data_IF_356839465022
#
_entry.id   IF_356839465022
#
_cell.length_a   1.000
_cell.length_b   1.000
_cell.length_c   1.000
_cell.angle_alpha   90.00
_cell.angle_beta   90.00
_cell.angle_gamma   90.00
#
_symmetry.space_group_name_H-M   'P 1'
#
loop_
_entity.id
_entity.type
_entity.pdbx_description
1 polymer ?
#
# COMPACT_ATOMS: atom_id res chain seq x y z
N UNK A 1 20.07 0.09 -10.85
CA UNK A 1 19.09 0.25 -9.85
C UNK A 1 17.94 0.82 -10.28
N UNK A 2 16.59 0.03 -10.62
CA UNK A 2 15.58 0.95 -11.00
C UNK A 2 14.97 1.11 -9.65
N UNK A 3 14.57 2.91 -9.50
CA UNK A 3 13.97 3.52 -8.43
C UNK A 3 12.51 2.79 -8.32
N UNK A 4 12.07 1.88 -7.42
CA UNK A 4 10.88 1.40 -7.09
C UNK A 4 9.73 3.03 -7.15
N UNK A 5 8.71 2.51 -8.29
CA UNK A 5 8.13 3.53 -8.58
C UNK A 5 7.35 4.04 -7.20
N UNK A 6 7.86 5.24 -6.79
CA UNK A 6 7.41 6.01 -5.54
C UNK A 6 5.92 7.04 -6.28
N UNK A 7 5.28 6.59 -6.93
CA UNK A 7 4.09 7.15 -7.43
C UNK A 7 3.49 8.31 -6.40
N UNK A 8 2.88 9.25 -6.53
CA UNK A 8 2.33 10.35 -5.73
C UNK A 8 2.61 10.64 -4.47
N UNK A 9 3.80 10.32 -4.03
CA UNK A 9 4.59 10.64 -3.02
C UNK A 9 5.73 11.84 -3.06
N UNK A 10 5.47 12.27 -4.04
CA UNK A 10 6.50 13.89 -3.92
C UNK A 10 5.47 14.84 -4.77
N UNK A 11 5.70 16.45 -4.77
CA UNK A 11 4.24 17.02 -5.04
C UNK A 11 6.11 18.36 -5.19
N UNK A 12 5.56 19.50 -6.29
CA UNK A 12 6.00 20.28 -5.74
C UNK A 12 6.40 21.09 -4.40
N UNK A 13 5.53 21.04 -3.74
CA UNK A 13 5.68 21.98 -2.16
C UNK A 13 6.02 20.94 -1.19
N UNK A 14 5.54 20.05 -1.32
CA UNK A 14 5.47 18.36 -0.36
C UNK A 14 6.29 17.11 -0.78
N UNK A 15 6.87 16.29 0.48
CA UNK A 15 7.19 14.80 0.26
C UNK A 15 6.84 14.12 1.75
N UNK A 16 6.90 13.31 0.64
CA UNK A 16 5.71 12.21 1.90
C UNK A 16 6.53 11.02 1.90
N UNK A 17 7.01 10.81 3.60
CA UNK A 17 7.16 9.34 4.14
C UNK A 17 5.75 8.25 4.59
N UNK A 18 6.21 7.51 3.90
CA UNK A 18 4.91 6.54 4.00
C UNK A 18 5.63 5.03 4.98
N UNK A 19 4.65 4.78 6.27
CA UNK A 19 4.87 3.54 7.60
C UNK A 19 3.92 2.98 6.88
N UNK A 20 3.82 1.75 6.58
CA UNK A 20 3.00 0.65 6.56
C UNK A 20 2.85 0.13 8.17
N UNK A 21 1.28 0.05 9.18
CA UNK A 21 1.54 -0.05 10.06
C UNK A 21 -0.05 -1.36 10.18
N UNK A 22 -0.72 -1.83 9.30
CA UNK A 22 -1.19 -3.04 9.45
C UNK A 22 -2.16 -2.92 7.55
N UNK A 23 -2.70 -4.27 8.12
CA UNK A 23 -3.34 -4.83 6.70
C UNK A 23 -4.75 -5.33 7.37
N UNK A 24 -5.53 -4.80 6.81
CA UNK A 24 -7.23 -5.73 6.77
C UNK A 24 -7.53 -6.47 5.41
N UNK A 25 -7.85 -7.10 5.52
CA UNK A 25 -7.73 -8.09 3.83
C UNK A 25 -9.18 -9.03 4.12
N UNK A 26 -9.61 -9.42 2.46
CA UNK A 26 -10.77 -10.33 2.49
C UNK A 26 -10.56 -10.74 1.43
N UNK A 27 -10.70 -11.98 1.02
CA UNK A 27 -10.09 -12.99 0.03
C UNK A 27 -11.98 -13.20 -0.91
N UNK A 28 -11.99 -13.20 -2.00
CA UNK A 28 -13.06 -14.12 -2.97
C UNK A 28 -13.35 -15.83 -2.36
N UNK A 29 -13.36 -16.19 -0.93
CA UNK A 29 -13.61 -16.86 -0.13
C UNK A 29 -14.57 -17.13 0.30
N UNK A 30 -15.72 -18.18 0.64
CA UNK A 30 -16.48 -18.49 1.52
C UNK A 30 -16.38 -18.08 3.31
N UNK A 31 -14.88 -17.94 3.35
CA UNK A 31 -14.19 -17.64 4.70
C UNK A 31 -13.94 -16.05 4.89
N UNK A 32 -14.05 -15.46 3.50
CA UNK A 32 -13.46 -13.97 3.27
C UNK A 32 -12.46 -13.53 4.20
N UNK A 33 -12.71 -12.73 5.10
CA UNK A 33 -11.59 -12.27 6.44
C UNK A 33 -11.56 -13.05 7.34
N UNK A 34 -11.67 -14.19 7.66
CA UNK A 34 -11.87 -14.82 8.57
C UNK A 34 -10.50 -15.82 7.98
N UNK A 35 -10.43 -15.91 6.66
CA UNK A 35 -9.16 -16.75 6.03
C UNK A 35 -7.98 -16.85 6.75
N UNK A 36 -7.27 -17.91 6.66
CA UNK A 36 -5.55 -17.76 7.36
C UNK A 36 -4.47 -17.52 6.77
N UNK A 37 -3.80 -16.54 6.99
CA UNK A 37 -2.92 -16.47 5.76
C UNK A 37 -1.48 -18.04 6.27
N UNK A 38 -0.79 -18.50 5.22
CA UNK A 38 -0.30 -19.17 4.94
C UNK A 38 1.29 -18.24 6.34
N UNK A 39 1.81 -19.44 7.03
CA UNK A 39 2.84 -18.66 8.38
C UNK A 39 3.93 -18.33 7.41
N UNK A 40 4.25 -18.53 6.24
CA UNK A 40 5.56 -17.93 5.47
C UNK A 40 5.02 -16.57 5.03
N UNK A 41 3.85 -16.13 4.90
CA UNK A 41 3.54 -14.95 4.84
C UNK A 41 3.74 -14.26 5.58
N UNK A 42 3.19 -14.25 6.80
CA UNK A 42 2.58 -13.97 8.05
C UNK A 42 4.40 -13.60 8.49
N UNK A 43 5.25 -14.57 8.15
CA UNK A 43 7.04 -14.31 9.04
C UNK A 43 7.58 -13.30 7.95
N UNK A 44 7.17 -13.36 6.34
CA UNK A 44 7.95 -12.58 5.66
C UNK A 44 7.17 -10.95 5.75
N UNK A 45 5.95 -10.96 6.40
CA UNK A 45 5.14 -9.73 6.71
C UNK A 45 6.25 -8.87 8.15
N UNK A 46 5.95 -9.76 9.04
CA UNK A 46 6.56 -9.24 9.86
C UNK A 46 8.27 -8.90 10.31
N UNK A 47 8.79 -9.54 9.31
CA UNK A 47 10.31 -9.83 9.04
C UNK A 47 10.45 -7.98 8.59
N UNK A 48 10.19 -7.86 7.23
CA UNK A 48 10.33 -6.74 6.16
C UNK A 48 8.72 -6.40 5.56
N UNK A 49 8.34 -6.15 6.39
CA UNK A 49 6.97 -5.20 6.10
C UNK A 49 6.63 -4.28 4.87
N UNK A 50 7.56 -3.86 4.47
CA UNK A 50 7.49 -2.60 3.21
C UNK A 50 7.89 -3.03 2.01
N UNK A 51 8.77 -4.24 1.95
CA UNK A 51 9.12 -4.91 1.23
C UNK A 51 8.99 -6.38 0.82
N UNK A 52 7.99 -7.37 1.82
CA UNK A 52 7.35 -8.10 1.38
C UNK A 52 6.24 -8.36 0.51
N UNK A 53 7.15 -8.80 -0.44
CA UNK A 53 6.64 -9.09 -1.99
C UNK A 53 5.13 -10.48 -1.88
N UNK A 54 4.09 -10.17 -1.01
CA UNK A 54 3.40 -11.46 -0.67
C UNK A 54 2.36 -11.30 -0.96
N UNK A 55 1.70 -9.92 -1.86
CA UNK A 55 0.93 -9.93 -3.19
C UNK A 55 0.65 -10.39 -4.83
N UNK A 56 0.64 -11.15 -4.73
CA UNK A 56 0.96 -12.16 -5.93
C UNK A 56 -0.01 -11.67 -7.13
N UNK A 57 0.36 -10.80 -8.55
CA UNK A 57 -0.34 -10.44 -9.44
C UNK A 57 -1.02 -11.89 -10.31
N UNK A 58 -1.93 -12.04 -10.32
CA UNK A 58 -2.02 -13.46 -10.90
C UNK A 58 -1.89 -13.48 -12.68
N UNK A 59 -1.99 -12.79 -13.31
CA UNK A 59 -1.39 -12.51 -14.90
C UNK A 59 -0.07 -12.49 -15.06
N UNK A 60 0.71 -12.44 -13.94
CA UNK A 60 2.49 -11.99 -14.55
C UNK A 60 2.53 -13.23 -13.36
N UNK A 61 2.30 -13.75 -12.14
CA UNK A 61 3.07 -14.42 -11.31
C UNK A 61 3.71 -13.20 -10.34
N UNK A 62 4.17 -11.88 -10.47
CA UNK A 62 5.04 -10.81 -10.62
C UNK A 62 4.34 -10.59 -8.64
N UNK A 63 5.51 -10.90 -7.64
CA UNK A 63 4.93 -10.13 -6.53
C UNK A 63 5.12 -8.85 -6.07
N UNK A 64 4.25 -8.33 -5.42
CA UNK A 64 3.83 -6.95 -5.10
C UNK A 64 4.28 -6.60 -3.64
N UNK A 65 4.98 -5.85 -2.86
CA UNK A 65 5.09 -5.38 -1.71
C UNK A 65 3.85 -4.36 -1.21
N UNK A 66 3.80 -3.71 0.20
CA UNK A 66 3.05 -2.90 0.34
C UNK A 66 3.03 -1.53 -0.36
N UNK A 67 3.91 -1.35 -0.39
CA UNK A 67 4.73 0.02 -1.15
C UNK A 67 4.68 0.30 -2.63
N UNK A 68 4.38 -0.87 -3.09
CA UNK A 68 3.95 -0.91 -4.66
C UNK A 68 2.55 -0.93 -4.50
N UNK A 69 2.02 -1.99 -3.62
CA UNK A 69 0.59 -1.79 -4.00
C UNK A 69 -0.36 -0.70 -3.87
N UNK A 70 0.67 0.35 -2.87
CA UNK A 70 0.16 1.91 -2.63
C UNK A 70 0.52 2.32 -4.09
N UNK A 71 1.89 2.53 -4.33
CA UNK A 71 2.05 3.28 -6.26
C UNK A 71 1.20 2.70 -7.01
N UNK A 72 0.81 1.93 -7.10
CA UNK A 72 -0.16 0.95 -8.54
C UNK A 72 -1.65 1.51 -8.19
N UNK A 73 -1.78 1.83 -6.75
CA UNK A 73 -3.53 2.18 -6.24
C UNK A 73 -3.82 4.02 -6.66
N UNK A 74 -2.38 4.35 -6.69
CA UNK A 74 -2.14 5.72 -6.66
C UNK A 74 -2.09 6.07 -7.99
N UNK A 75 -1.32 5.26 -8.75
CA UNK A 75 -1.54 5.32 -10.56
C UNK A 75 -2.32 5.04 -11.25
N UNK A 76 -3.40 3.96 -10.83
CA UNK A 76 -4.62 3.47 -11.16
C UNK A 76 -5.57 4.57 -11.28
N UNK A 77 -6.11 5.52 -9.66
CA UNK A 77 -6.72 5.89 -9.08
C UNK A 77 -6.59 7.84 -9.70
N UNK A 78 -5.27 7.93 -10.61
CA UNK A 78 -5.26 9.29 -10.94
C UNK A 78 -5.10 9.72 -9.44
N UNK A 79 -4.81 9.71 -8.30
CA UNK A 79 -4.58 10.37 -7.69
C UNK A 79 -2.66 10.95 -6.90
N UNK A 80 -3.18 11.47 -5.67
CA UNK A 80 -1.46 11.69 -5.01
C UNK A 80 -1.67 11.67 -3.96
N UNK A 81 -0.75 11.38 -3.18
CA UNK A 81 -0.49 11.05 -1.25
C UNK A 81 -1.68 12.20 -0.82
N UNK A 82 -0.97 13.82 -1.23
CA UNK A 82 -1.58 14.87 -0.83
C UNK A 82 -3.18 15.32 -1.07
N UNK A 83 -3.77 14.89 -2.34
CA UNK A 83 -5.11 14.38 -2.32
C UNK A 83 -5.95 13.76 -1.52
N UNK A 84 -5.21 12.55 -0.94
CA UNK A 84 -5.87 11.52 0.09
C UNK A 84 -6.07 12.19 1.47
N UNK A 85 -5.06 13.39 1.66
CA UNK A 85 -4.33 13.95 3.09
C UNK A 85 -5.33 15.15 3.49
N UNK A 86 -6.00 14.80 4.84
CA UNK A 86 -6.56 15.88 5.22
C UNK A 86 -5.88 17.52 4.49
N UNK A 87 -6.69 18.60 4.78
CA UNK A 87 -6.07 19.59 4.18
C UNK A 87 -5.34 20.70 4.91
N UNK A 88 -5.37 20.23 6.40
CA UNK A 88 -5.16 20.94 7.24
C UNK A 88 -3.79 20.11 7.98
N UNK A 89 -3.19 18.96 7.48
CA UNK A 89 -2.53 18.24 7.39
C UNK A 89 -1.20 19.01 6.51
N UNK A 90 -1.84 19.13 5.34
CA UNK A 90 -1.13 19.79 4.21
C UNK A 90 -0.42 21.53 4.62
N UNK A 91 -1.12 22.20 5.25
CA UNK A 91 -1.09 23.37 5.33
C UNK A 91 0.29 23.90 6.76
N UNK A 92 -0.34 22.37 7.47
CA UNK A 92 0.75 22.63 8.93
C UNK A 92 2.28 22.16 7.89
N UNK A 93 2.55 21.22 7.29
CA UNK A 93 3.32 21.26 6.17
C UNK A 93 4.60 20.21 7.13
N UNK A 94 4.12 19.61 8.44
CA UNK A 94 4.80 19.30 9.06
C UNK A 94 3.84 18.52 10.25
N UNK A 95 3.96 17.03 10.74
CA UNK A 95 3.38 16.04 11.73
C UNK A 95 2.97 14.97 10.44
N UNK A 96 2.07 13.90 11.29
CA UNK A 96 2.03 12.77 11.03
C UNK A 96 0.21 12.36 11.06
N UNK A 97 0.11 12.00 9.51
CA UNK A 97 -1.50 11.57 9.28
C UNK A 97 -1.80 10.10 9.62
N UNK A 98 -2.86 9.52 10.40
CA UNK A 98 -2.77 8.21 9.95
C UNK A 98 -4.03 8.16 8.93
N UNK A 99 -3.98 7.04 7.47
CA UNK A 99 -4.77 7.31 6.89
C UNK A 99 -4.96 5.43 6.27
N UNK A 100 -5.82 5.38 5.77
CA UNK A 100 -6.59 3.98 5.40
C UNK A 100 -6.92 3.73 4.12
N UNK A 101 -5.60 3.53 3.22
CA UNK A 101 -6.08 3.00 1.87
C UNK A 101 -7.15 2.11 1.38
N UNK A 102 -8.10 2.39 0.66
CA UNK A 102 -9.46 0.91 0.26
C UNK A 102 -8.97 0.87 -0.68
N UNK A 103 -7.88 -0.39 -1.03
CA UNK A 103 -8.24 -0.99 -2.51
C UNK A 103 -8.90 -2.26 -2.41
N UNK A 104 -9.75 -2.46 -3.92
CA UNK A 104 -10.83 -3.38 -4.26
C UNK A 104 -10.28 -4.31 -5.22
N UNK A 105 -10.26 -5.40 -5.27
CA UNK A 105 -9.66 -6.47 -6.51
C UNK A 105 -10.96 -7.08 -6.94
N UNK A 106 -11.11 -6.83 -8.44
CA UNK A 106 -11.45 -8.06 -9.46
C UNK A 106 -11.09 -9.84 -8.98
N UNK A 107 -11.94 -10.70 -9.01
CA UNK A 107 -11.31 -12.29 -9.18
C UNK A 107 -10.41 -12.25 -9.94
N UNK A 108 -9.37 -12.98 -9.86
CA UNK A 108 -8.08 -13.15 -10.64
C UNK A 108 -7.19 -11.67 -11.07
N UNK A 109 -7.21 -10.50 -10.09
CA UNK A 109 -6.48 -9.66 -10.03
C UNK A 109 -5.05 -9.81 -9.26
N UNK A 110 -5.18 -10.66 -8.18
CA UNK A 110 -3.87 -10.02 -6.72
C UNK A 110 -4.67 -11.74 -5.84
N UNK A 111 -3.74 -12.18 -6.00
CA UNK A 111 -4.19 -13.49 -4.86
C UNK A 111 -2.68 -13.18 -3.77
N UNK A 112 -2.92 -13.87 -2.43
CA UNK A 112 -2.28 -14.19 -1.52
C UNK A 112 -1.82 -15.89 -0.71
N UNK A 113 -0.62 -16.08 -0.44
CA UNK A 113 -0.90 -17.36 0.13
C UNK A 113 -1.68 -17.61 1.61
N UNK A 114 -2.14 -18.66 1.28
CA UNK A 114 -3.63 -18.95 2.48
C UNK A 114 -2.93 -20.04 2.76
N UNK A 115 -3.76 -20.69 4.68
CA UNK A 115 -3.53 -22.20 4.82
C UNK A 115 -4.32 -23.12 3.69
N UNK A 116 -5.35 -22.81 2.99
CA UNK A 116 -6.30 -23.28 2.02
C UNK A 116 -5.23 -23.00 0.81
N UNK A 117 -3.94 -22.32 0.71
CA UNK A 117 -3.37 -22.18 -0.98
C UNK A 117 -3.19 -21.01 -1.59
N UNK A 118 -3.18 -20.44 -2.64
CA UNK A 118 -3.28 -19.81 -2.81
C UNK A 118 -4.91 -18.92 -3.10
N UNK A 119 -4.99 -17.55 -2.67
CA UNK A 119 -6.29 -16.95 -2.81
C UNK A 119 -6.69 -15.92 -3.17
N UNK A 120 -7.94 -15.72 -4.25
CA UNK A 120 -7.68 -14.16 -4.56
C UNK A 120 -8.15 -13.35 -3.37
N UNK A 121 -7.43 -12.30 -3.49
CA UNK A 121 -7.75 -10.57 -2.72
C UNK A 121 -9.68 -10.25 -3.40
N UNK A 122 -10.39 -9.69 -2.22
CA UNK A 122 -11.28 -9.15 -2.80
C UNK A 122 -11.15 -7.19 -2.47
N UNK A 123 -10.67 -7.38 -1.06
CA UNK A 123 -10.48 -6.10 -0.69
C UNK A 123 -9.61 -5.98 0.27
N UNK A 124 -8.29 -4.60 0.04
CA UNK A 124 -7.35 -4.66 0.89
C UNK A 124 -7.44 -3.34 2.04
N UNK A 125 -7.47 -3.30 2.86
CA UNK A 125 -7.28 -1.76 3.84
C UNK A 125 -5.73 -1.54 3.99
N UNK A 126 -4.94 -1.21 3.12
CA UNK A 126 -3.26 -0.33 3.77
C UNK A 126 -3.76 0.62 4.78
N UNK A 127 -3.34 0.22 6.05
CA UNK A 127 -3.72 1.51 6.93
C UNK A 127 -1.96 1.92 6.95
N UNK A 128 -1.91 2.89 6.68
CA UNK A 128 -0.10 3.85 6.71
C UNK A 128 -0.12 5.19 7.82
N UNK A 129 0.74 5.44 8.56
CA UNK A 129 1.89 6.49 8.96
C UNK A 129 2.08 7.35 8.24
N UNK A 130 1.96 8.27 7.69
CA UNK A 130 1.92 9.45 6.51
C UNK A 130 3.11 10.70 7.10
N UNK A 131 4.19 10.79 7.27
CA UNK A 131 4.73 12.13 7.86
C UNK A 131 5.17 12.98 6.36
N UNK A 132 4.35 14.00 6.63
CA UNK A 132 4.34 15.39 5.72
C UNK A 132 5.81 16.39 6.08
N UNK A 133 6.44 16.06 4.90
CA UNK A 133 7.33 17.45 4.93
C UNK A 133 7.36 18.57 3.94
N UNK A 134 7.50 19.62 4.15
CA UNK A 134 7.48 21.15 3.66
C UNK A 134 8.64 20.96 2.45
N UNK A 135 8.60 20.92 1.14
CA UNK A 135 9.98 21.03 0.27
C UNK A 135 10.44 22.14 0.60
N UNK A 136 11.79 22.81 0.76
CA UNK A 136 12.31 24.19 0.99
C UNK A 136 12.22 23.82 -1.12
N UNK A 137 11.85 24.94 -1.60
CA UNK A 137 12.24 25.62 -2.92
C UNK A 137 13.81 25.77 -2.66
N UNK A 138 14.43 24.72 -3.88
CA UNK A 138 15.95 25.10 -3.78
C UNK A 138 15.68 26.71 -4.94
N UNK A 139 17.28 27.19 -3.95
CA UNK A 139 17.68 28.45 -4.30
C UNK A 139 17.78 27.82 -6.21
N UNK A 140 17.45 28.28 -6.72
CA UNK A 140 18.02 28.03 -8.24
C UNK A 140 19.44 29.51 -8.44
#
# INVERSE_FOLDING_TARGET
MVESLKAGRVTETHTFEVVHIGLDMTFHHPKGRDLRLAPDVVEAFETERENAEIFIQNASGTGFSTEELLSWFLLQSGTTLAEQLPKAALEKGEGHVFVTFPIRFEKGTFHMLTEEGPQDLSALKLMSKITVHKRTPSPL
#
